data_IF_899812441788
#
_entry.id   IF_899812441788
#
_cell.length_a   1.000
_cell.length_b   1.000
_cell.length_c   1.000
_cell.angle_alpha   90.00
_cell.angle_beta   90.00
_cell.angle_gamma   90.00
#
_symmetry.space_group_name_H-M   'P 1'
#
loop_
_entity.id
_entity.type
_entity.pdbx_description
1 polymer ?
#
# COMPACT_ATOMS: atom_id res chain seq x y z
N UNK A 1 -19.37 -1.96 19.23
CA UNK A 1 -17.71 -2.02 19.31
C UNK A 1 -17.11 -1.15 17.95
N UNK A 2 -16.61 -0.02 18.38
CA UNK A 2 -15.77 0.60 17.53
C UNK A 2 -14.67 -0.15 17.15
N UNK A 3 -14.11 -0.64 16.25
CA UNK A 3 -13.05 -1.44 15.76
C UNK A 3 -11.84 -0.33 15.42
N UNK A 4 -11.44 -0.61 16.68
CA UNK A 4 -9.84 0.47 16.71
C UNK A 4 -9.05 0.07 15.42
N UNK A 5 -8.71 1.27 15.07
CA UNK A 5 -7.72 0.76 13.47
C UNK A 5 -6.19 0.55 14.30
N UNK A 6 -5.73 -1.00 13.60
CA UNK A 6 -4.76 -1.85 13.62
C UNK A 6 -3.70 -0.80 13.25
N UNK A 7 -2.35 -1.17 13.55
CA UNK A 7 -1.39 -0.60 12.97
C UNK A 7 -1.11 -1.50 11.47
N UNK A 8 -0.66 -0.76 10.66
CA UNK A 8 -0.22 -1.60 9.58
C UNK A 8 1.22 -1.02 8.83
N UNK A 9 2.31 -1.91 8.76
CA UNK A 9 3.23 -1.92 7.78
C UNK A 9 3.30 -2.32 6.41
N UNK A 10 4.23 -1.72 5.83
CA UNK A 10 4.78 -2.74 3.93
C UNK A 10 6.13 -3.07 4.73
N UNK A 11 6.05 -4.48 4.89
CA UNK A 11 7.51 -5.34 4.49
C UNK A 11 7.79 -5.69 3.97
N UNK A 12 9.46 -5.63 3.58
CA UNK A 12 10.26 -6.21 2.41
C UNK A 12 11.06 -7.11 2.55
N UNK A 13 11.51 -8.37 1.79
CA UNK A 13 12.65 -8.91 2.16
C UNK A 13 13.88 -8.81 2.06
N UNK A 14 14.19 -7.31 1.62
CA UNK A 14 15.20 -6.98 1.85
C UNK A 14 15.54 -5.44 1.83
N UNK A 15 16.65 -4.75 2.02
CA UNK A 15 16.74 -3.49 1.90
C UNK A 15 16.70 -2.96 0.10
N UNK A 16 17.06 -3.55 -0.58
CA UNK A 16 17.23 -3.75 -1.98
C UNK A 16 16.04 -3.19 -2.76
N UNK A 17 14.52 -4.08 -2.24
CA UNK A 17 13.00 -4.57 -2.63
C UNK A 17 12.60 -3.16 -1.89
N UNK A 18 13.00 -3.05 -0.71
CA UNK A 18 12.15 -1.12 0.23
C UNK A 18 12.86 -0.15 -0.64
N UNK A 19 14.49 0.01 -1.38
CA UNK A 19 14.48 0.95 -2.30
C UNK A 19 14.12 1.07 -3.81
N UNK A 20 13.88 -0.38 -4.49
CA UNK A 20 13.22 -0.07 -5.72
C UNK A 20 11.76 0.42 -5.13
N UNK A 21 11.66 0.35 -4.41
CA UNK A 21 9.59 0.31 -3.91
C UNK A 21 9.50 1.78 -3.85
N UNK A 22 10.50 2.54 -2.60
CA UNK A 22 10.32 3.76 -2.47
C UNK A 22 11.19 4.55 -3.62
N UNK A 23 11.37 4.58 -5.02
CA UNK A 23 12.14 4.98 -5.59
C UNK A 23 10.89 4.90 -6.48
N UNK A 24 10.24 3.94 -6.73
CA UNK A 24 9.24 3.94 -7.86
C UNK A 24 7.97 4.79 -7.16
N UNK A 25 7.70 4.94 -5.72
CA UNK A 25 6.67 5.85 -5.14
C UNK A 25 7.15 7.35 -5.84
N UNK A 26 8.47 7.18 -5.11
CA UNK A 26 8.73 9.16 -5.79
C UNK A 26 9.18 9.56 -6.95
N UNK A 27 9.02 8.57 -7.84
CA UNK A 27 9.29 8.73 -9.24
C UNK A 27 7.97 9.74 -9.74
N UNK A 28 6.69 8.42 -9.32
CA UNK A 28 5.47 8.78 -9.50
C UNK A 28 4.99 10.17 -9.12
N UNK A 29 5.18 10.42 -7.57
CA UNK A 29 4.87 11.30 -7.11
C UNK A 29 5.67 12.96 -7.59
N UNK A 30 6.64 12.60 -8.24
CA UNK A 30 7.44 13.40 -8.78
C UNK A 30 6.91 14.25 -10.20
N UNK A 31 6.07 13.07 -11.24
CA UNK A 31 5.23 13.53 -12.25
C UNK A 31 3.61 14.11 -11.88
N UNK A 32 3.55 13.83 -10.83
CA UNK A 32 2.14 15.00 -10.34
C UNK A 32 2.76 16.40 -10.07
N UNK A 33 2.23 17.07 -11.09
CA UNK A 33 1.45 18.68 -10.47
C UNK A 33 1.73 18.97 -9.22
N UNK A 34 2.39 20.19 -9.19
CA UNK A 34 1.47 21.24 -7.33
C UNK A 34 0.56 20.66 -7.29
N UNK A 35 -0.71 20.48 -7.97
CA UNK A 35 -2.55 20.19 -8.11
C UNK A 35 -2.76 18.95 -7.68
N UNK A 36 -1.92 17.97 -7.56
CA UNK A 36 -2.38 16.66 -8.04
C UNK A 36 -2.43 16.13 -6.84
N UNK A 37 -3.14 16.41 -5.44
CA UNK A 37 -3.06 16.07 -4.29
C UNK A 37 -5.23 16.45 -4.34
N UNK A 38 -5.19 16.97 -4.79
CA UNK A 38 -6.52 17.60 -5.12
C UNK A 38 -7.13 16.68 -5.92
N UNK A 39 -6.60 16.18 -7.04
CA UNK A 39 -7.28 14.96 -8.18
C UNK A 39 -7.01 13.65 -8.42
N UNK A 40 -6.73 12.83 -7.46
CA UNK A 40 -6.35 11.76 -6.92
C UNK A 40 -7.49 11.04 -7.52
N UNK A 41 -8.98 11.15 -7.42
CA UNK A 41 -10.15 10.42 -7.49
C UNK A 41 -10.35 10.59 -9.39
N UNK A 42 -9.74 11.11 -10.36
CA UNK A 42 -10.69 11.60 -11.28
C UNK A 42 -9.11 10.85 -12.62
N UNK A 43 -8.09 10.93 -11.61
CA UNK A 43 -7.03 9.89 -12.98
C UNK A 43 -6.85 8.57 -12.96
N UNK A 44 -7.45 8.11 -14.01
CA UNK A 44 -7.15 6.76 -14.67
C UNK A 44 -5.82 6.16 -14.43
N UNK A 45 -4.55 6.90 -14.16
CA UNK A 45 -3.22 6.04 -13.83
C UNK A 45 -2.81 6.07 -12.73
N UNK A 46 -4.23 6.69 -11.65
CA UNK A 46 -3.11 6.75 -10.54
C UNK A 46 -2.84 5.39 -9.83
N UNK A 47 -1.80 5.87 -9.25
CA UNK A 47 -1.33 4.47 -8.26
C UNK A 47 -2.41 4.18 -7.17
N UNK A 48 -2.65 2.61 -7.44
CA UNK A 48 -3.13 1.57 -6.21
C UNK A 48 -2.63 0.45 -5.92
N UNK A 49 -2.68 0.34 -4.41
CA UNK A 49 -2.25 -1.25 -4.19
C UNK A 49 -3.36 -2.40 -4.58
N UNK A 50 -2.95 -3.63 -5.00
CA UNK A 50 -4.26 -4.86 -5.10
C UNK A 50 -3.76 -5.72 -3.72
N UNK A 51 -4.70 -5.94 -2.80
CA UNK A 51 -4.03 -6.75 -1.88
C UNK A 51 -4.58 -8.40 -1.97
N UNK A 52 -3.91 -9.20 -2.54
CA UNK A 52 -3.96 -10.32 -2.79
C UNK A 52 -4.22 -11.27 -1.56
N UNK A 53 -5.59 -11.83 -1.75
CA UNK A 53 -5.70 -12.58 -0.53
C UNK A 53 -5.04 -13.60 -0.22
N UNK A 54 -4.77 -13.77 1.26
CA UNK A 54 -4.07 -15.05 1.51
C UNK A 54 -4.80 -16.42 1.30
N UNK A 55 -5.67 -16.28 0.69
CA UNK A 55 -6.90 -17.62 0.63
C UNK A 55 -7.26 -17.45 -1.02
N UNK A 56 -7.98 -18.35 -1.10
CA UNK A 56 -8.32 -18.45 -2.48
C UNK A 56 -10.01 -18.05 -2.69
N UNK A 57 -10.19 -18.14 -1.42
CA UNK A 57 -12.00 -17.63 -0.68
C UNK A 57 -12.07 -16.33 -1.69
N UNK A 58 -11.07 -14.83 -0.97
CA UNK A 58 -11.84 -13.74 -1.35
C UNK A 58 -10.31 -13.54 -2.96
N UNK A 59 -11.54 -12.57 -3.55
CA UNK A 59 -10.91 -11.90 -4.61
C UNK A 59 -9.70 -10.75 -4.01
N UNK A 60 -8.74 -10.78 -4.84
CA UNK A 60 -8.34 -9.32 -5.19
C UNK A 60 -8.64 -8.08 -4.72
N UNK A 61 -8.34 -7.44 -3.66
CA UNK A 61 -9.05 -6.05 -3.43
C UNK A 61 -8.05 -4.88 -3.87
N UNK A 62 -8.39 -3.77 -4.65
CA UNK A 62 -7.97 -2.44 -4.97
C UNK A 62 -8.23 -1.87 -4.05
N UNK A 63 -7.03 -0.91 -3.48
CA UNK A 63 -7.60 0.43 -3.06
C UNK A 63 -6.49 1.39 -3.63
N UNK A 64 -6.99 2.29 -3.38
CA UNK A 64 -6.47 3.64 -3.91
C UNK A 64 -5.66 4.13 -3.14
N UNK A 65 -3.91 4.54 -3.51
CA UNK A 65 -3.10 5.33 -2.80
C UNK A 65 -2.65 6.50 -2.98
N UNK A 66 -2.09 7.34 -2.36
CA UNK A 66 -0.95 8.62 -2.33
C UNK A 66 0.14 8.50 -1.62
N UNK A 67 0.93 9.18 -2.36
CA UNK A 67 2.19 9.11 -1.94
C UNK A 67 2.52 10.71 -1.39
N UNK A 68 2.72 10.74 -0.16
CA UNK A 68 3.57 11.99 0.03
C UNK A 68 5.13 11.94 0.09
N UNK A 69 5.59 12.78 -0.69
CA UNK A 69 7.24 12.73 -0.28
C UNK A 69 7.57 13.00 -0.15
N UNK A 70 7.26 13.98 0.86
CA UNK A 70 7.89 15.14 2.03
C UNK A 70 7.48 15.10 3.13
N UNK A 71 6.34 13.57 3.44
CA UNK A 71 6.27 12.78 4.89
C UNK A 71 7.00 11.75 4.30
N UNK A 72 7.50 10.84 3.27
CA UNK A 72 7.85 9.72 3.15
C UNK A 72 6.54 8.89 3.42
N UNK A 73 5.32 9.28 3.51
CA UNK A 73 4.19 8.04 4.08
C UNK A 73 3.04 8.04 2.40
N UNK A 74 2.98 6.53 2.81
CA UNK A 74 2.14 6.03 1.90
C UNK A 74 0.40 5.95 2.86
N UNK A 75 -0.32 6.51 1.91
CA UNK A 75 -1.52 6.82 2.38
C UNK A 75 -2.41 6.08 1.43
N UNK A 76 -3.95 4.85 2.20
CA UNK A 76 -4.23 4.37 1.52
C UNK A 76 -5.46 4.28 1.94
N UNK A 77 -6.65 4.13 0.97
CA UNK A 77 -7.59 4.83 1.29
C UNK A 77 -8.29 3.15 1.43
N UNK A 78 -8.75 2.88 2.67
CA UNK A 78 -9.86 2.31 3.46
C UNK A 78 -9.69 0.68 3.06
N UNK A 79 -9.25 -0.35 3.46
CA UNK A 79 -9.59 -1.52 3.01
C UNK A 79 -10.19 -2.14 4.51
N UNK A 80 -11.62 -1.94 5.24
CA UNK A 80 -11.80 -2.01 6.49
C UNK A 80 -12.42 -3.38 6.31
N UNK A 81 -12.92 -4.22 5.50
CA UNK A 81 -14.00 -5.65 5.75
C UNK A 81 -13.00 -6.46 5.10
N UNK A 82 -11.72 -6.43 4.57
CA UNK A 82 -10.80 -7.70 4.41
C UNK A 82 -9.26 -7.54 5.03
N UNK A 83 -9.28 -6.96 5.82
CA UNK A 83 -7.78 -6.28 6.62
C UNK A 83 -8.29 -7.50 7.81
N UNK A 84 -7.28 -8.59 8.39
CA UNK A 84 -7.55 -9.51 9.83
C UNK A 84 -6.60 -8.82 10.68
N UNK A 85 -6.77 -8.40 11.95
CA UNK A 85 -5.61 -8.17 12.39
C UNK A 85 -4.55 -9.40 12.29
N UNK A 86 -3.13 -9.08 13.15
CA UNK A 86 -1.99 -9.87 12.78
C UNK A 86 -2.06 -10.89 11.62
N UNK A 87 -2.49 -10.18 10.67
CA UNK A 87 -2.32 -10.49 9.00
C UNK A 87 -1.43 -10.89 8.30
N UNK A 88 -0.66 -11.38 7.42
CA UNK A 88 0.29 -11.23 6.38
C UNK A 88 -0.22 -11.05 5.20
N UNK A 89 -0.57 -9.96 4.23
CA UNK A 89 -0.75 -9.74 2.77
C UNK A 89 0.18 -9.81 1.97
N UNK A 90 0.24 -10.19 0.64
CA UNK A 90 0.80 -10.46 -0.13
C UNK A 90 0.14 -9.10 -0.69
N UNK A 91 1.17 -7.95 -1.12
CA UNK A 91 0.15 -7.08 -1.83
C UNK A 91 1.01 -6.51 -3.29
N UNK A 92 0.13 -5.83 -3.93
CA UNK A 92 1.29 -5.77 -5.42
C UNK A 92 0.53 -4.10 -5.56
N UNK A 93 1.47 -2.75 -5.57
CA UNK A 93 1.66 -1.47 -6.10
C UNK A 93 1.99 -1.94 -7.28
N UNK A 94 0.66 -1.32 -8.05
CA UNK A 94 0.69 -0.46 -9.28
C UNK A 94 1.30 0.68 -9.52
N UNK A 95 2.32 0.96 -10.25
CA UNK A 95 2.37 2.21 -10.69
C UNK A 95 2.14 2.27 -12.36
N UNK A 96 2.47 3.20 -12.93
CA UNK A 96 1.89 3.76 -14.41
C UNK A 96 2.49 2.85 -15.39
N UNK A 97 3.93 2.60 -15.37
CA UNK A 97 4.74 1.83 -16.62
C UNK A 97 5.60 0.68 -15.82
N UNK A 98 5.07 0.34 -14.08
CA UNK A 98 5.73 -0.89 -13.49
C UNK A 98 5.06 -1.21 -12.29
N UNK A 99 5.69 -2.29 -11.75
CA UNK A 99 4.46 -3.26 -10.52
C UNK A 99 6.00 -3.10 -9.78
N UNK A 100 5.42 -3.60 -8.34
CA UNK A 100 6.36 -3.63 -7.46
C UNK A 100 5.41 -4.64 -6.44
N UNK A 101 6.15 -5.64 -5.75
CA UNK A 101 5.77 -6.32 -4.68
C UNK A 101 6.16 -6.18 -3.37
N UNK A 102 5.07 -5.85 -2.25
CA UNK A 102 5.35 -5.84 -0.65
C UNK A 102 4.43 -7.08 0.20
N UNK A 103 4.68 -7.06 1.36
CA UNK A 103 3.98 -7.47 2.67
C UNK A 103 2.94 -6.48 2.93
N UNK A 104 1.99 -6.37 3.40
CA UNK A 104 0.96 -5.90 4.21
C UNK A 104 0.91 -6.65 5.68
N UNK A 105 1.48 -6.22 6.30
CA UNK A 105 1.38 -6.54 7.73
C UNK A 105 0.32 -5.34 8.77
N UNK A 106 -0.78 -6.37 9.42
CA UNK A 106 -1.67 -5.85 10.17
C UNK A 106 -1.57 -6.62 11.61
N UNK A 107 -1.69 -5.29 12.00
CA UNK A 107 -1.09 -5.60 13.88
C UNK A 107 -0.06 -5.75 14.21
N UNK A 108 0.17 -5.58 15.79
CA UNK A 108 1.48 -6.16 16.00
C UNK A 108 1.94 -7.57 16.46
N UNK A 109 3.04 -7.46 15.79
CA UNK A 109 3.12 -8.96 15.16
C UNK A 109 4.57 -9.33 16.87
N UNK A 110 3.48 -9.76 17.92
CA UNK A 110 4.74 -9.84 18.94
C UNK A 110 5.72 -11.10 18.18
N UNK A 111 7.14 -9.96 17.29
CA UNK A 111 8.22 -11.22 17.68
C UNK A 111 9.16 -11.24 18.66
N UNK A 112 8.23 -12.51 19.36
CA UNK A 112 8.54 -13.48 20.39
C UNK A 112 8.01 -14.75 20.54
N UNK A 113 8.48 -16.04 20.06
CA UNK A 113 8.31 -16.80 20.71
C UNK A 113 9.41 -18.17 19.62
#
# INVERSE_FOLDING_TARGET
DIARPFPMNIEFDGIPEYQAFMLALQRQAGRRGPNALASVEADPNAPFLEIISADSSHRPVQTRIAFDSEAEVLLIDTVGDILMECTRYRVMLHLRDEQKFAVLATGVHSADR
#
